data_IF_449017228507
#
_entry.id   IF_449017228507
#
_cell.length_a   1.000
_cell.length_b   1.000
_cell.length_c   1.000
_cell.angle_alpha   90.00
_cell.angle_beta   90.00
_cell.angle_gamma   90.00
#
_symmetry.space_group_name_H-M   'P 1'
#
loop_
_entity.id
_entity.type
_entity.pdbx_description
1 polymer ?
#
# COMPACT_ATOMS: atom_id res chain seq x y z
N UNK A 1 9.28 -0.88 17.30
CA UNK A 1 7.92 -1.37 16.89
C UNK A 1 7.05 -1.22 17.74
N UNK A 2 5.60 -0.44 17.31
CA UNK A 2 5.16 0.26 18.60
C UNK A 2 4.10 -0.64 18.81
N UNK A 3 3.20 -0.92 20.70
CA UNK A 3 2.60 -1.64 21.40
C UNK A 3 1.28 -0.99 21.03
N UNK A 4 0.21 -1.84 20.94
CA UNK A 4 -1.06 -1.21 21.21
C UNK A 4 -2.08 -2.29 21.84
N UNK A 5 -2.75 -1.72 23.71
CA UNK A 5 -3.09 -2.61 23.80
C UNK A 5 -4.82 -1.88 23.81
N UNK A 6 -5.52 -3.09 23.59
CA UNK A 6 -6.77 -2.84 23.45
C UNK A 6 -7.50 -3.91 24.35
N UNK A 7 -8.90 -3.49 24.75
CA UNK A 7 -9.90 -3.76 25.96
C UNK A 7 -10.86 -4.55 25.02
N UNK A 8 -11.02 -5.59 24.80
CA UNK A 8 -12.50 -6.26 24.24
C UNK A 8 -13.56 -6.70 25.10
N UNK A 9 -14.96 -6.68 24.87
CA UNK A 9 -15.88 -7.81 25.64
C UNK A 9 -15.67 -9.09 25.24
N UNK A 10 -16.03 -9.94 25.64
CA UNK A 10 -16.00 -11.24 25.59
C UNK A 10 -16.86 -11.64 24.04
N UNK A 11 -17.85 -10.99 23.96
CA UNK A 11 -18.30 -11.10 22.61
C UNK A 11 -18.10 -10.40 21.32
N UNK A 12 -17.26 -9.56 21.86
CA UNK A 12 -16.18 -8.64 20.67
C UNK A 12 -15.08 -9.66 20.15
N UNK A 13 -14.11 -9.86 21.21
CA UNK A 13 -13.39 -10.99 21.26
C UNK A 13 -13.96 -12.11 19.91
N UNK A 14 -15.27 -12.74 20.27
CA UNK A 14 -15.40 -13.95 19.62
C UNK A 14 -15.64 -13.57 17.96
N UNK A 15 -16.18 -12.35 18.04
CA UNK A 15 -16.73 -12.04 16.67
C UNK A 15 -15.86 -12.09 16.17
N UNK A 16 -14.58 -11.49 16.33
CA UNK A 16 -13.30 -11.11 15.92
C UNK A 16 -12.22 -12.29 15.85
N UNK A 17 -12.63 -13.49 16.76
CA UNK A 17 -12.10 -14.71 16.54
C UNK A 17 -12.73 -15.49 15.14
N UNK A 18 -14.08 -15.40 15.31
CA UNK A 18 -14.86 -16.29 13.91
C UNK A 18 -14.72 -15.84 12.61
N UNK A 19 -14.09 -14.61 12.86
CA UNK A 19 -13.91 -13.70 11.37
C UNK A 19 -12.67 -14.11 11.30
N UNK A 20 -11.63 -14.24 11.77
CA UNK A 20 -10.36 -14.45 11.44
C UNK A 20 -10.27 -16.20 11.36
N UNK A 21 -11.04 -16.62 12.22
CA UNK A 21 -10.85 -18.26 11.70
C UNK A 21 -10.85 -18.61 10.46
N UNK A 22 -11.80 -18.04 9.83
CA UNK A 22 -12.10 -18.21 8.22
C UNK A 22 -10.80 -18.07 7.47
N UNK A 23 -9.76 -17.33 7.67
CA UNK A 23 -8.88 -16.83 6.90
C UNK A 23 -7.48 -17.62 7.62
N UNK A 24 -7.67 -18.31 8.52
CA UNK A 24 -6.53 -19.02 9.63
C UNK A 24 -6.09 -17.92 10.89
N UNK A 25 -6.18 -17.14 10.77
CA UNK A 25 -6.10 -15.94 11.67
C UNK A 25 -6.43 -15.92 12.94
N UNK A 26 -5.69 -16.03 14.18
CA UNK A 26 -5.41 -15.64 15.56
C UNK A 26 -5.81 -14.22 16.00
N UNK A 27 -6.99 -14.16 16.99
CA UNK A 27 -7.65 -12.79 17.33
C UNK A 27 -6.53 -11.77 17.11
N UNK A 28 -5.22 -11.50 17.44
CA UNK A 28 -4.37 -10.38 17.17
C UNK A 28 -3.99 -10.37 15.70
N UNK A 29 -4.09 -11.20 15.04
CA UNK A 29 -3.50 -10.98 13.61
C UNK A 29 -4.84 -10.67 12.55
N UNK A 30 -5.98 -10.58 13.40
CA UNK A 30 -7.20 -10.50 12.98
C UNK A 30 -7.72 -9.02 13.31
N UNK A 31 -7.47 -8.73 14.58
CA UNK A 31 -7.30 -6.88 14.66
C UNK A 31 -6.30 -6.18 13.90
N UNK A 32 -5.15 -6.43 13.87
CA UNK A 32 -4.58 -6.07 12.97
C UNK A 32 -4.95 -5.49 11.05
N UNK A 33 -4.94 -6.67 10.84
CA UNK A 33 -6.10 -6.16 9.84
C UNK A 33 -7.25 -5.63 9.60
N UNK A 34 -8.06 -6.24 10.51
CA UNK A 34 -9.34 -4.79 10.96
C UNK A 34 -8.52 -3.58 11.00
N UNK A 35 -8.18 -3.11 11.62
CA UNK A 35 -7.50 -1.74 11.62
C UNK A 35 -6.72 -1.32 10.82
N UNK A 36 -6.03 -2.07 10.04
CA UNK A 36 -5.46 -1.53 8.99
C UNK A 36 -6.23 -1.32 7.11
N UNK A 37 -7.48 -2.27 7.62
CA UNK A 37 -8.64 -2.35 6.41
C UNK A 37 -9.34 -1.09 6.61
N UNK A 38 -9.43 -0.65 7.63
CA UNK A 38 -10.46 0.56 8.31
C UNK A 38 -9.30 2.27 7.98
N UNK A 39 -8.06 1.99 8.44
CA UNK A 39 -7.19 3.19 8.49
C UNK A 39 -6.97 3.22 6.85
N UNK A 40 -7.07 1.66 5.68
CA UNK A 40 -7.47 2.00 4.43
C UNK A 40 -8.04 3.09 3.49
N UNK A 41 -9.14 2.57 4.43
CA UNK A 41 -10.22 3.26 3.76
C UNK A 41 -10.62 4.56 4.12
N UNK A 42 -10.07 5.29 5.15
CA UNK A 42 -9.88 6.52 5.56
C UNK A 42 -8.39 7.24 4.76
N UNK A 43 -7.33 6.33 4.71
CA UNK A 43 -6.51 7.13 4.03
C UNK A 43 -6.53 7.21 2.59
N UNK A 44 -8.00 6.00 2.09
CA UNK A 44 -8.03 6.46 0.61
C UNK A 44 -9.48 7.75 0.13
N UNK A 45 -9.53 8.24 1.51
CA UNK A 45 -10.61 9.42 1.55
C UNK A 45 -10.10 10.80 1.96
N UNK A 46 -8.57 10.62 3.02
CA UNK A 46 -7.92 11.74 3.14
C UNK A 46 -6.46 10.98 3.19
N UNK A 47 -6.12 12.41 1.59
CA UNK A 47 -5.54 12.56 1.33
C UNK A 47 -4.19 11.52 1.66
N UNK A 48 -3.57 10.90 0.86
CA UNK A 48 -2.25 9.97 0.89
C UNK A 48 -1.10 10.30 1.47
N UNK A 49 -0.28 9.16 1.94
CA UNK A 49 0.63 10.19 2.74
C UNK A 49 1.86 10.17 1.75
N UNK A 50 2.29 11.91 1.87
CA UNK A 50 3.38 12.16 0.73
C UNK A 50 4.29 11.96 1.31
N UNK A 51 5.31 11.13 1.06
CA UNK A 51 6.67 10.88 1.53
C UNK A 51 7.78 11.54 0.48
N UNK A 52 8.35 12.21 1.36
CA UNK A 52 9.96 12.87 0.69
C UNK A 52 10.32 12.35 -0.20
N UNK A 53 10.85 12.53 -1.52
CA UNK A 53 11.66 11.85 -2.08
C UNK A 53 12.99 11.84 -1.81
N UNK A 54 13.89 11.06 -2.23
CA UNK A 54 15.26 11.50 -2.34
C UNK A 54 15.36 11.86 -3.34
N UNK A 55 17.43 13.26 -2.83
CA UNK A 55 17.50 13.89 -3.80
C UNK A 55 17.49 13.66 -5.21
N UNK A 56 18.31 12.49 -4.98
CA UNK A 56 19.10 11.81 -6.32
C UNK A 56 17.90 11.17 -7.04
N UNK A 57 16.42 10.84 -6.55
CA UNK A 57 15.25 10.15 -7.33
C UNK A 57 14.62 11.31 -7.51
N UNK A 58 14.68 12.54 -7.04
CA UNK A 58 13.65 13.77 -7.65
C UNK A 58 14.44 13.80 -8.83
N UNK A 59 15.69 14.40 -8.62
CA UNK A 59 16.82 14.68 -9.78
C UNK A 59 16.69 13.87 -11.37
N UNK A 60 16.46 12.75 -10.92
CA UNK A 60 16.83 11.68 -11.80
C UNK A 60 15.01 11.56 -12.66
N UNK A 61 13.72 11.71 -11.75
CA UNK A 61 12.31 11.94 -12.73
C UNK A 61 12.17 13.05 -12.93
N UNK A 62 13.02 14.05 -12.43
CA UNK A 62 12.96 15.57 -13.32
C UNK A 62 13.64 15.64 -14.84
N UNK A 63 14.54 14.99 -14.56
CA UNK A 63 15.80 14.67 -15.85
C UNK A 63 14.41 13.59 -17.18
N UNK A 64 13.67 12.81 -16.49
CA UNK A 64 13.12 11.60 -17.51
C UNK A 64 11.90 12.10 -17.70
N UNK A 65 11.18 13.57 -17.04
CA UNK A 65 10.09 14.27 -17.45
C UNK A 65 10.63 15.16 -18.84
N UNK A 66 11.83 15.86 -18.27
CA UNK A 66 12.47 16.62 -19.51
C UNK A 66 12.58 15.82 -20.94
N UNK A 67 13.20 14.55 -21.30
CA UNK A 67 13.57 13.83 -21.86
C UNK A 67 11.82 13.30 -22.63
N UNK A 68 11.10 13.35 -21.94
CA UNK A 68 9.83 12.66 -22.15
C UNK A 68 9.36 14.11 -23.07
N UNK A 69 9.29 15.55 -22.32
CA UNK A 69 8.84 16.61 -23.59
C UNK A 69 10.08 17.23 -24.69
N UNK A 70 10.93 16.34 -24.69
CA UNK A 70 12.01 16.44 -25.79
C UNK A 70 11.89 15.16 -26.49
N UNK A 71 10.99 14.21 -26.61
CA UNK A 71 10.31 13.12 -27.49
C UNK A 71 10.92 12.19 -27.87
N UNK A 72 12.24 12.08 -26.47
CA UNK A 72 13.23 11.15 -26.39
C UNK A 72 12.14 9.62 -25.94
N UNK A 73 11.23 9.34 -25.58
CA UNK A 73 10.74 8.56 -24.86
C UNK A 73 9.97 7.30 -26.39
N UNK A 74 10.17 6.26 -26.08
CA UNK A 74 8.77 5.67 -26.97
C UNK A 74 8.01 5.10 -26.66
N UNK A 75 6.85 4.98 -26.98
CA UNK A 75 5.11 4.77 -26.67
C UNK A 75 5.39 3.27 -27.17
N UNK A 76 5.49 2.45 -25.54
CA UNK A 76 5.01 0.87 -26.19
C UNK A 76 3.95 0.79 -25.96
N UNK A 77 3.41 0.34 -27.46
CA UNK A 77 2.37 -0.43 -27.52
C UNK A 77 2.45 -2.16 -27.18
N UNK A 78 2.95 -2.78 -26.52
CA UNK A 78 3.06 -4.11 -26.79
C UNK A 78 4.01 -4.60 -25.73
N UNK A 79 3.27 -4.74 -24.11
CA UNK A 79 3.98 -5.06 -22.96
C UNK A 79 4.86 -6.49 -23.17
N UNK A 80 4.18 -7.22 -23.31
CA UNK A 80 5.11 -8.62 -23.35
C UNK A 80 6.61 -8.58 -24.36
N UNK A 81 6.04 -8.23 -25.52
CA UNK A 81 7.43 -7.33 -26.50
C UNK A 81 8.21 -6.72 -25.57
N UNK A 82 7.51 -5.91 -25.33
CA UNK A 82 8.86 -4.51 -24.31
C UNK A 82 9.59 -5.41 -23.26
N UNK A 83 9.38 -6.25 -22.25
CA UNK A 83 10.19 -7.40 -21.40
C UNK A 83 11.20 -8.16 -22.11
N UNK A 84 10.60 -8.31 -22.82
CA UNK A 84 11.76 -9.65 -23.79
C UNK A 84 12.93 -8.96 -24.76
N UNK A 85 12.63 -7.66 -24.75
CA UNK A 85 13.81 -6.57 -25.11
C UNK A 85 14.79 -6.22 -24.00
N UNK A 86 14.35 -5.76 -23.13
CA UNK A 86 14.78 -5.27 -21.81
C UNK A 86 16.07 -6.66 -21.06
#
# INVERSE_FOLDING_TARGET
MNKVQLSLTNEEAGILSMYGAQFGYNLSKTVRFVVSKASEAILKESAEPVYQMSERTERLGLQALKEHAEGKTTKVSNIAEFFNTL
#
